data_IF_582975118943
#
_entry.id   IF_582975118943
#
_cell.length_a   1.000
_cell.length_b   1.000
_cell.length_c   1.000
_cell.angle_alpha   90.00
_cell.angle_beta   90.00
_cell.angle_gamma   90.00
#
_symmetry.space_group_name_H-M   'P 1'
#
loop_
_entity.id
_entity.type
_entity.pdbx_description
1 polymer ?
#
# COMPACT_ATOMS: atom_id res chain seq x y z
N UNK A 1 -15.49 -10.57 12.28
CA UNK A 1 -14.57 -11.53 12.57
C UNK A 1 -13.17 -10.72 12.95
N UNK A 2 -13.02 -11.10 14.35
CA UNK A 2 -11.74 -10.78 14.99
C UNK A 2 -10.97 -11.77 14.70
N UNK A 3 -9.68 -11.49 14.77
CA UNK A 3 -8.40 -12.30 14.75
C UNK A 3 -7.20 -12.01 15.59
N UNK A 4 -6.71 -12.42 16.48
CA UNK A 4 -5.39 -11.88 17.84
C UNK A 4 -4.37 -12.85 17.61
N UNK A 5 -3.37 -12.16 17.42
CA UNK A 5 -2.19 -12.95 17.23
C UNK A 5 -1.14 -12.12 18.29
N UNK A 6 -0.03 -13.07 18.91
CA UNK A 6 0.63 -12.50 20.25
C UNK A 6 2.12 -11.66 19.68
N UNK A 7 2.52 -10.76 20.19
CA UNK A 7 3.44 -10.37 19.36
C UNK A 7 4.39 -11.04 19.85
N UNK A 8 5.87 -11.40 19.50
CA UNK A 8 6.92 -12.00 19.94
C UNK A 8 7.88 -10.82 20.68
N UNK A 9 9.19 -11.53 21.03
CA UNK A 9 9.81 -11.25 22.00
C UNK A 9 10.85 -9.65 21.02
N UNK A 10 10.72 -10.36 19.92
CA UNK A 10 11.80 -8.92 18.68
C UNK A 10 10.11 -8.35 18.51
N UNK A 11 9.34 -8.00 19.34
CA UNK A 11 8.21 -6.90 18.42
C UNK A 11 7.62 -7.23 17.72
N UNK A 12 7.99 -9.13 16.74
CA UNK A 12 6.99 -9.23 15.46
C UNK A 12 5.73 -9.65 15.53
N UNK A 13 4.57 -9.36 14.58
CA UNK A 13 3.25 -10.07 15.09
C UNK A 13 3.32 -10.94 13.45
N UNK A 14 2.21 -11.79 13.72
CA UNK A 14 2.20 -12.33 12.27
C UNK A 14 0.78 -11.96 11.89
N UNK A 15 0.65 -12.11 10.13
CA UNK A 15 -0.71 -12.10 9.71
C UNK A 15 -1.25 -12.85 9.37
N UNK A 16 -3.17 -13.35 10.39
CA UNK A 16 -3.82 -14.53 9.87
C UNK A 16 -3.74 -14.73 8.22
N UNK A 17 -3.87 -16.05 8.16
CA UNK A 17 -3.44 -16.24 6.58
C UNK A 17 -4.93 -15.35 5.30
N UNK A 18 -6.04 -15.86 5.93
CA UNK A 18 -7.23 -14.76 5.18
C UNK A 18 -6.87 -13.74 5.41
N UNK A 19 -6.32 -13.06 6.18
CA UNK A 19 -5.94 -11.39 5.82
C UNK A 19 -4.79 -11.49 4.97
N UNK A 20 -3.90 -12.06 4.83
CA UNK A 20 -3.10 -11.86 3.59
C UNK A 20 -3.52 -12.18 2.47
N UNK A 21 -4.42 -13.23 2.23
CA UNK A 21 -5.09 -13.50 1.01
C UNK A 21 -5.38 -12.14 0.43
N UNK A 22 -6.62 -12.22 1.31
CA UNK A 22 -7.78 -10.50 1.16
C UNK A 22 -7.22 -9.53 0.62
N UNK A 23 -5.70 -9.69 1.30
CA UNK A 23 -5.31 -7.87 1.23
C UNK A 23 -3.74 -7.96 0.08
N UNK A 24 -3.71 -9.20 -0.55
CA UNK A 24 -2.57 -9.52 -1.24
C UNK A 24 -1.37 -9.15 -0.64
N UNK A 25 -1.10 -9.77 0.25
CA UNK A 25 0.06 -9.20 0.92
C UNK A 25 1.12 -10.81 1.07
N UNK A 26 2.34 -10.30 0.08
CA UNK A 26 3.22 -11.44 -0.13
C UNK A 26 4.44 -10.95 0.90
N UNK A 27 5.67 -12.52 1.20
CA UNK A 27 6.66 -12.13 1.87
C UNK A 27 7.37 -11.29 1.20
N UNK A 28 7.99 -9.85 1.50
CA UNK A 28 8.78 -8.93 1.05
C UNK A 28 8.18 -7.61 0.77
N UNK A 29 6.43 -7.63 0.52
CA UNK A 29 5.96 -6.44 0.90
C UNK A 29 5.82 -5.57 1.91
N UNK A 30 6.23 -4.07 1.79
CA UNK A 30 6.58 -3.33 2.61
C UNK A 30 4.88 -2.94 3.13
N UNK A 31 4.69 -2.31 4.33
CA UNK A 31 3.98 -1.55 5.02
C UNK A 31 3.92 -0.64 5.78
N UNK A 32 3.01 0.77 5.47
CA UNK A 32 2.69 1.40 6.13
C UNK A 32 2.33 1.43 7.30
N UNK A 33 2.89 1.91 8.59
CA UNK A 33 2.26 1.94 10.47
C UNK A 33 1.92 3.13 10.45
N UNK A 34 0.30 3.53 10.74
CA UNK A 34 -0.43 4.78 11.23
C UNK A 34 -0.89 4.81 12.43
N UNK A 35 -0.14 6.15 13.26
CA UNK A 35 -1.03 6.40 14.20
C UNK A 35 -1.86 6.78 13.96
N UNK A 36 -3.17 6.68 14.96
CA UNK A 36 -4.63 7.52 14.75
C UNK A 36 -5.53 7.19 16.51
N UNK A 37 -6.04 8.18 16.49
CA UNK A 37 -7.17 7.90 17.61
C UNK A 37 -7.60 6.34 18.37
N UNK A 38 -7.90 5.73 17.01
CA UNK A 38 -8.75 4.29 17.31
C UNK A 38 -7.66 3.00 17.56
N UNK A 39 -6.22 3.59 17.61
CA UNK A 39 -4.82 2.68 17.08
C UNK A 39 -4.17 3.06 16.13
N UNK A 40 -3.67 1.74 16.13
CA UNK A 40 -2.46 1.84 14.89
C UNK A 40 -3.31 1.22 13.86
N UNK A 41 -3.13 1.34 12.47
CA UNK A 41 -3.25 1.00 11.46
C UNK A 41 -2.21 0.63 10.53
N UNK A 42 -2.47 -0.70 9.96
CA UNK A 42 -1.48 -1.32 8.86
C UNK A 42 -1.70 -1.32 7.94
N UNK A 43 -1.01 -0.55 6.45
CA UNK A 43 -1.54 -0.73 4.98
C UNK A 43 -0.34 -1.23 4.24
N UNK A 44 -0.79 -1.91 3.12
CA UNK A 44 0.45 -2.80 1.79
C UNK A 44 0.74 -1.01 2.00
N UNK A 45 2.18 -1.02 1.31
CA UNK A 45 2.62 -0.11 1.03
C UNK A 45 2.45 -0.31 -0.39
N UNK A 46 1.70 0.77 -1.11
CA UNK A 46 1.02 0.49 -2.68
C UNK A 46 2.89 1.69 -2.89
N UNK A 47 3.70 1.49 -3.86
CA UNK A 47 4.93 1.88 -4.39
C UNK A 47 3.91 2.87 -5.42
N UNK A 48 3.58 4.32 -5.29
CA UNK A 48 2.98 4.98 -6.75
C UNK A 48 3.46 4.87 -8.29
N UNK A 49 4.00 3.94 -8.05
CA UNK A 49 4.52 2.99 -9.15
C UNK A 49 3.19 3.13 -10.28
N UNK A 50 2.32 3.18 -10.10
CA UNK A 50 0.79 2.84 -10.76
C UNK A 50 0.12 4.42 -10.83
N UNK A 51 0.59 5.39 -10.53
CA UNK A 51 0.14 6.44 -10.53
C UNK A 51 0.61 6.93 -12.30
N UNK A 52 -0.15 6.61 -13.16
CA UNK A 52 0.32 6.71 -15.02
C UNK A 52 -0.61 5.76 -15.62
N UNK A 53 -0.73 4.35 -14.61
CA UNK A 53 -1.37 2.92 -15.36
C UNK A 53 -3.02 3.34 -15.90
N UNK A 54 -3.43 4.14 -15.09
CA UNK A 54 -5.02 4.88 -15.12
C UNK A 54 -5.18 5.81 -16.57
N UNK A 55 -3.99 5.95 -17.30
CA UNK A 55 -4.29 6.29 -18.56
C UNK A 55 -4.66 5.78 -19.85
N UNK A 56 -5.98 5.78 -20.78
CA UNK A 56 -6.18 4.70 -21.41
C UNK A 56 -5.54 4.61 -22.50
N UNK A 57 -5.09 3.43 -23.21
CA UNK A 57 -3.86 2.80 -23.76
C UNK A 57 -3.95 3.26 -25.30
N UNK A 58 -4.48 4.31 -25.61
CA UNK A 58 -4.58 5.54 -26.30
C UNK A 58 -3.67 6.11 -26.43
N UNK A 59 -3.34 6.06 -24.86
CA UNK A 59 -2.47 8.00 -24.34
C UNK A 59 -0.99 7.90 -24.74
N UNK A 60 -0.38 8.82 -25.53
CA UNK A 60 1.06 9.08 -25.31
C UNK A 60 1.61 9.02 -24.58
N UNK A 61 2.82 8.40 -24.39
CA UNK A 61 3.55 8.28 -23.66
C UNK A 61 3.94 9.34 -22.90
N UNK A 62 4.01 10.41 -23.97
CA UNK A 62 4.55 12.13 -23.78
C UNK A 62 3.43 12.42 -22.70
N UNK A 63 2.12 12.34 -22.98
CA UNK A 63 1.08 12.46 -22.54
C UNK A 63 1.00 11.90 -20.70
N UNK A 64 1.29 10.33 -20.49
CA UNK A 64 1.45 9.62 -19.34
C UNK A 64 2.43 9.79 -18.71
N UNK A 65 3.54 10.55 -18.83
CA UNK A 65 4.58 11.24 -18.12
C UNK A 65 4.59 12.61 -17.69
N UNK A 66 3.69 13.44 -18.52
CA UNK A 66 2.85 14.85 -18.10
C UNK A 66 2.01 14.63 -16.56
N UNK A 67 1.10 13.84 -16.74
CA UNK A 67 0.31 13.37 -16.19
C UNK A 67 0.94 12.90 -14.73
N UNK A 68 1.88 11.91 -14.62
CA UNK A 68 2.75 11.31 -13.43
C UNK A 68 3.26 12.12 -13.08
N UNK A 69 4.08 13.64 -13.51
CA UNK A 69 4.41 14.70 -12.58
C UNK A 69 3.47 15.52 -11.67
N UNK A 70 2.08 15.91 -12.45
CA UNK A 70 0.94 16.48 -11.93
C UNK A 70 0.56 16.27 -10.88
N UNK A 71 0.78 14.67 -10.75
CA UNK A 71 0.09 13.84 -9.34
C UNK A 71 1.13 13.97 -8.58
N UNK A 72 2.25 13.57 -8.98
CA UNK A 72 3.57 13.68 -8.27
C UNK A 72 3.55 15.21 -7.08
N UNK A 73 3.07 16.25 -7.80
CA UNK A 73 3.19 17.67 -7.12
C UNK A 73 2.37 18.03 -6.27
N UNK A 74 1.12 17.24 -6.52
CA UNK A 74 -0.12 17.86 -5.83
C UNK A 74 0.14 16.77 -3.93
N UNK A 75 0.94 16.41 -4.13
CA UNK A 75 1.26 15.66 -2.33
C UNK A 75 2.72 16.25 -1.77
N UNK A 76 2.86 17.46 -1.85
CA UNK A 76 3.81 17.63 -0.81
C UNK A 76 2.96 18.90 -0.61
#
# INVERSE_FOLDING_TARGET
MSKSTRVTEKGQATIPHELREKYDLNPGDEVVWMDTDEGIVVKKRTRTGGRGMLVPDDTSDVKREEIAEELGQRVR
#
